data_IF_780847665897
#
_entry.id   IF_780847665897
#
_cell.length_a   1.000
_cell.length_b   1.000
_cell.length_c   1.000
_cell.angle_alpha   90.00
_cell.angle_beta   90.00
_cell.angle_gamma   90.00
#
_symmetry.space_group_name_H-M   'P 1'
#
loop_
_entity.id
_entity.type
_entity.pdbx_description
1 polymer ?
#
# COMPACT_ATOMS: atom_id res chain seq x y z
N UNK A 1 57.63 -2.16 38.89
CA UNK A 1 57.32 -2.59 36.99
C UNK A 1 56.83 -3.96 36.98
N UNK A 2 55.48 -4.74 36.34
CA UNK A 2 55.01 -6.25 36.61
C UNK A 2 55.90 -6.73 35.72
N UNK A 3 56.57 -8.04 36.26
CA UNK A 3 56.90 -8.71 35.02
C UNK A 3 56.05 -9.47 34.31
N UNK A 4 55.59 -9.47 33.31
CA UNK A 4 54.95 -10.07 32.50
C UNK A 4 55.64 -11.81 32.08
N UNK A 5 54.93 -12.79 32.93
CA UNK A 5 55.43 -14.05 32.54
C UNK A 5 54.80 -14.73 31.42
N UNK A 6 55.52 -14.77 30.54
CA UNK A 6 54.71 -15.60 29.27
C UNK A 6 54.45 -16.80 29.72
N UNK A 7 53.13 -17.03 28.77
CA UNK A 7 52.24 -18.28 29.01
C UNK A 7 53.44 -19.57 28.47
N UNK A 8 53.11 -20.57 29.26
CA UNK A 8 53.56 -21.88 28.62
C UNK A 8 52.88 -22.06 27.74
N UNK A 9 54.17 -23.03 26.78
CA UNK A 9 53.78 -23.29 25.07
C UNK A 9 52.57 -24.24 25.30
N UNK A 10 52.19 -24.94 25.77
CA UNK A 10 50.80 -25.42 25.67
C UNK A 10 50.07 -24.81 26.16
N UNK A 11 49.68 -23.60 26.57
CA UNK A 11 48.14 -22.78 26.77
C UNK A 11 48.86 -22.14 25.82
N UNK A 12 49.49 -21.28 25.14
CA UNK A 12 49.70 -20.73 23.73
C UNK A 12 49.15 -21.70 23.04
N UNK A 13 49.51 -23.32 22.56
CA UNK A 13 48.68 -23.74 21.83
C UNK A 13 47.21 -23.77 21.91
N UNK A 14 46.85 -24.43 23.12
CA UNK A 14 45.71 -24.25 23.47
C UNK A 14 44.66 -23.31 22.85
N UNK A 15 45.20 -21.92 23.18
CA UNK A 15 44.32 -20.79 22.77
C UNK A 15 43.91 -20.59 21.33
N UNK A 16 45.43 -20.91 20.36
CA UNK A 16 45.70 -20.77 18.87
C UNK A 16 44.39 -21.58 18.50
N UNK A 17 44.09 -22.77 18.93
CA UNK A 17 43.68 -24.58 18.66
C UNK A 17 41.80 -23.76 18.64
N UNK A 18 41.92 -22.91 20.28
CA UNK A 18 40.33 -22.40 20.60
C UNK A 18 40.00 -21.15 19.87
N UNK A 19 40.88 -19.94 19.26
CA UNK A 19 41.04 -19.14 18.57
C UNK A 19 40.52 -19.62 16.94
N UNK A 20 41.21 -20.33 16.74
CA UNK A 20 40.96 -21.00 15.11
C UNK A 20 39.27 -21.83 14.78
N UNK A 21 39.07 -22.52 16.63
CA UNK A 21 37.46 -23.04 15.88
C UNK A 21 36.86 -22.33 16.36
N UNK A 22 36.79 -20.97 17.01
CA UNK A 22 35.73 -19.87 16.69
C UNK A 22 35.52 -19.02 16.01
N UNK A 23 36.98 -19.04 14.84
CA UNK A 23 37.30 -18.79 13.60
C UNK A 23 36.22 -18.93 12.64
N UNK A 24 36.57 -20.49 12.57
CA UNK A 24 36.08 -21.37 12.21
C UNK A 24 34.45 -21.75 12.33
N UNK A 25 33.63 -21.51 13.58
CA UNK A 25 32.28 -21.81 13.68
C UNK A 25 32.12 -20.26 13.92
N UNK A 26 32.43 -19.02 13.10
CA UNK A 26 32.26 -17.48 13.18
C UNK A 26 30.73 -17.75 12.03
N UNK A 27 30.02 -17.27 11.88
CA UNK A 27 28.77 -17.21 10.86
C UNK A 27 29.54 -16.46 9.58
N UNK A 28 30.30 -16.63 8.62
CA UNK A 28 30.59 -16.28 7.65
C UNK A 28 29.43 -15.36 6.85
N UNK A 29 28.26 -15.22 7.39
CA UNK A 29 27.14 -14.67 6.80
C UNK A 29 26.59 -13.82 7.75
N UNK A 30 25.84 -12.86 7.37
CA UNK A 30 24.94 -12.02 8.60
C UNK A 30 23.66 -12.80 8.89
N UNK A 31 23.88 -13.54 10.42
CA UNK A 31 22.91 -14.03 10.86
C UNK A 31 21.96 -13.44 10.74
N UNK A 32 20.70 -14.28 10.08
CA UNK A 32 19.15 -13.34 9.42
C UNK A 32 18.38 -13.31 11.10
N UNK A 33 18.44 -12.19 11.75
CA UNK A 33 18.51 -12.33 13.00
C UNK A 33 16.56 -11.68 12.46
N UNK A 34 15.56 -12.11 13.12
CA UNK A 34 13.93 -11.66 13.00
C UNK A 34 14.39 -10.23 13.15
N UNK A 35 13.46 -9.31 12.14
CA UNK A 35 13.76 -7.68 12.13
C UNK A 35 13.13 -7.50 13.21
N UNK A 36 13.32 -6.84 14.38
CA UNK A 36 12.27 -6.45 15.13
C UNK A 36 12.23 -5.24 15.25
N UNK A 37 11.07 -4.94 14.72
CA UNK A 37 10.76 -3.44 15.29
C UNK A 37 10.42 -3.11 16.41
N UNK A 38 10.34 -1.64 16.87
CA UNK A 38 10.35 -0.59 18.28
C UNK A 38 9.11 -1.27 19.26
N UNK A 39 8.28 -2.20 18.39
CA UNK A 39 7.04 -2.59 19.18
C UNK A 39 7.20 -4.07 19.35
N UNK A 40 8.18 -4.93 19.03
CA UNK A 40 7.61 -6.16 19.39
C UNK A 40 7.17 -6.88 18.90
N UNK A 41 6.31 -6.64 17.84
CA UNK A 41 5.32 -7.32 16.84
C UNK A 41 5.62 -7.86 16.04
N UNK A 42 5.98 -8.87 15.31
CA UNK A 42 6.38 -9.57 14.62
C UNK A 42 5.19 -9.43 13.35
N UNK A 43 5.97 -8.22 12.37
CA UNK A 43 5.28 -7.77 10.76
C UNK A 43 4.84 -6.27 10.84
N UNK A 44 5.05 -5.99 10.56
CA UNK A 44 4.65 -4.64 9.33
C UNK A 44 5.71 -4.03 8.45
N UNK A 45 6.38 -4.75 7.58
CA UNK A 45 7.03 -4.30 6.22
C UNK A 45 8.69 -3.89 7.11
N UNK A 46 9.72 -3.49 5.99
CA UNK A 46 10.98 -2.79 6.05
C UNK A 46 10.76 -1.32 6.22
N UNK A 47 9.55 -0.59 5.72
CA UNK A 47 9.36 0.72 6.30
C UNK A 47 7.33 0.84 6.86
N UNK A 48 7.31 1.84 7.44
CA UNK A 48 5.57 2.03 7.86
C UNK A 48 5.92 3.63 8.49
N UNK A 49 4.88 4.03 8.41
CA UNK A 49 4.46 5.45 9.06
C UNK A 49 2.88 5.49 9.59
N UNK A 50 2.61 6.36 10.05
CA UNK A 50 1.56 6.74 10.38
C UNK A 50 0.89 8.19 10.15
N UNK A 51 -0.25 8.38 9.86
CA UNK A 51 -1.09 9.76 9.16
C UNK A 51 -0.12 10.31 7.94
N UNK A 52 -0.29 9.35 7.02
CA UNK A 52 0.53 9.06 6.00
C UNK A 52 -0.30 9.90 4.66
N UNK A 53 0.86 11.11 4.00
CA UNK A 53 0.55 11.99 3.36
C UNK A 53 1.26 11.56 1.96
N UNK A 54 0.85 11.36 0.73
CA UNK A 54 1.24 10.97 -0.52
C UNK A 54 0.95 12.18 -1.61
N UNK A 55 1.84 12.82 -2.13
CA UNK A 55 1.74 13.39 -3.27
C UNK A 55 2.22 13.27 -5.07
N UNK A 56 1.52 12.99 -5.32
CA UNK A 56 1.72 13.24 -7.19
C UNK A 56 1.99 14.17 -7.80
N UNK A 57 3.07 14.81 -8.22
CA UNK A 57 2.63 16.10 -9.14
C UNK A 57 3.44 15.49 -10.63
N UNK A 58 2.37 16.48 -11.42
CA UNK A 58 2.64 16.39 -12.91
C UNK A 58 4.04 17.12 -13.12
N UNK A 59 4.71 16.78 -14.48
CA UNK A 59 5.63 17.30 -15.01
C UNK A 59 5.95 19.24 -14.69
N UNK A 60 4.87 19.69 -15.22
CA UNK A 60 4.63 20.52 -14.87
C UNK A 60 4.85 21.46 -13.11
N UNK A 61 5.13 20.43 -12.50
CA UNK A 61 5.19 20.77 -10.65
C UNK A 61 3.71 21.02 -10.04
N UNK A 62 2.61 20.51 -11.26
CA UNK A 62 1.26 20.61 -10.19
C UNK A 62 0.75 19.60 -9.79
N UNK A 63 0.06 19.71 -8.30
CA UNK A 63 -0.45 18.25 -7.84
C UNK A 63 -1.41 17.49 -8.87
N UNK A 64 -1.16 16.42 -9.16
CA UNK A 64 -2.06 15.61 -9.64
C UNK A 64 -2.98 14.69 -9.17
N UNK A 65 -1.97 13.79 -7.51
CA UNK A 65 -3.12 12.78 -7.18
C UNK A 65 -2.62 13.14 -5.25
N UNK A 66 -3.51 13.53 -4.53
CA UNK A 66 -3.26 13.30 -3.11
C UNK A 66 -3.75 11.86 -2.73
N UNK A 67 -3.08 10.85 -1.89
CA UNK A 67 -3.28 9.61 -1.10
C UNK A 67 -3.24 10.46 0.41
N UNK A 68 -4.03 9.91 1.10
CA UNK A 68 -3.76 9.80 2.72
C UNK A 68 -4.30 8.25 3.20
N UNK A 69 -3.20 8.43 4.35
CA UNK A 69 -3.58 6.64 5.18
C UNK A 69 -3.49 7.11 6.70
N UNK A 70 -4.25 6.49 7.27
CA UNK A 70 -4.18 6.58 9.07
C UNK A 70 -2.57 5.36 9.06
N UNK A 71 -2.40 4.40 8.39
CA UNK A 71 -1.04 3.83 8.42
C UNK A 71 -0.63 3.52 7.30
N UNK A 72 0.31 3.38 6.87
CA UNK A 72 1.14 2.52 5.72
C UNK A 72 2.33 2.00 6.31
N UNK A 73 2.61 0.85 5.58
CA UNK A 73 3.72 0.12 5.82
C UNK A 73 3.91 -1.26 3.92
N UNK A 74 5.39 -0.71 3.97
CA UNK A 74 6.25 -1.51 2.83
C UNK A 74 6.58 -3.07 2.88
N UNK A 75 5.93 -3.71 2.40
CA UNK A 75 6.23 -5.55 2.26
C UNK A 75 7.22 -5.44 1.34
N UNK A 76 8.51 -5.76 1.26
CA UNK A 76 9.65 -6.23 0.22
C UNK A 76 9.82 -7.60 -0.01
N UNK A 77 8.89 -8.11 0.20
CA UNK A 77 8.84 -9.65 -0.29
C UNK A 77 7.76 -9.38 -1.58
N UNK A 78 6.73 -8.59 -1.61
CA UNK A 78 5.77 -8.57 -2.84
C UNK A 78 5.96 -7.15 -3.20
N UNK A 79 7.07 -6.14 -2.85
CA UNK A 79 6.76 -4.96 -3.44
C UNK A 79 5.45 -4.05 -3.61
N UNK A 80 5.20 -4.60 -1.98
CA UNK A 80 3.73 -3.39 -1.94
C UNK A 80 3.77 -2.87 -0.48
N UNK A 81 2.84 -1.34 -0.72
CA UNK A 81 2.57 -0.51 0.27
C UNK A 81 0.59 -0.60 0.44
N UNK A 82 0.74 -0.92 1.70
CA UNK A 82 -0.81 -1.44 2.55
C UNK A 82 -0.90 -0.02 3.16
N UNK A 83 -2.22 0.13 2.99
CA UNK A 83 -2.76 1.43 3.44
C UNK A 83 -3.72 1.20 4.80
N UNK A 84 -4.11 1.91 5.20
CA UNK A 84 -5.18 1.74 6.22
C UNK A 84 -6.37 3.22 6.08
N UNK A 85 -7.63 3.62 6.22
CA UNK A 85 -8.17 4.21 6.48
C UNK A 85 -8.11 5.08 4.90
N UNK A 86 -8.00 4.81 4.10
CA UNK A 86 -7.42 5.34 2.56
C UNK A 86 -8.55 6.29 2.07
N UNK A 87 -8.14 7.57 1.43
CA UNK A 87 -8.91 8.12 0.75
C UNK A 87 -7.42 8.51 -0.59
N UNK A 88 -8.04 8.68 -1.73
CA UNK A 88 -7.37 9.35 -2.67
C UNK A 88 -7.79 10.44 -3.34
N UNK A 89 -7.79 11.38 -4.18
CA UNK A 89 -8.06 12.59 -4.33
C UNK A 89 -7.34 12.80 -6.24
N UNK A 90 -8.13 13.41 -6.83
CA UNK A 90 -7.37 13.83 -8.09
C UNK A 90 -7.55 15.67 -8.54
N UNK A 91 -6.93 15.90 -8.66
CA UNK A 91 -6.27 17.83 -8.77
C UNK A 91 -6.16 17.81 -10.05
N UNK A 92 -7.29 17.37 -11.06
CA UNK A 92 -6.77 17.93 -12.49
C UNK A 92 -7.80 18.14 -13.32
N UNK A 93 -8.33 19.48 -14.13
CA UNK A 93 -9.30 19.73 -14.28
C UNK A 93 -9.96 19.15 -15.28
N UNK A 94 -11.32 18.94 -14.94
CA UNK A 94 -12.22 17.97 -15.29
C UNK A 94 -12.56 16.17 -15.10
N UNK A 95 -11.43 16.13 -14.23
CA UNK A 95 -11.01 15.26 -13.94
C UNK A 95 -10.91 14.52 -12.21
N UNK A 96 -11.76 14.92 -12.04
CA UNK A 96 -12.34 15.00 -10.16
C UNK A 96 -12.13 13.22 -9.93
N UNK A 97 -11.80 13.36 -9.13
CA UNK A 97 -12.15 11.72 -8.90
C UNK A 97 -12.00 11.79 -6.81
N UNK A 98 -12.96 11.07 -5.92
CA UNK A 98 -12.66 10.90 -4.53
C UNK A 98 -12.91 9.13 -4.53
N UNK A 99 -11.88 8.76 -3.79
CA UNK A 99 -11.59 7.45 -3.35
C UNK A 99 -11.88 6.80 -1.96
N UNK A 100 -12.23 6.54 -1.51
CA UNK A 100 -12.11 6.13 0.35
C UNK A 100 -12.63 4.59 0.33
N UNK A 101 -11.84 3.78 1.32
CA UNK A 101 -11.59 2.93 1.84
C UNK A 101 -11.11 2.22 2.92
N UNK A 102 -11.31 1.52 3.77
CA UNK A 102 -10.77 1.03 4.91
C UNK A 102 -9.52 0.14 4.77
N UNK A 103 -9.05 -0.14 3.52
CA UNK A 103 -7.81 -0.74 3.36
C UNK A 103 -7.53 -0.39 1.68
N UNK A 104 -6.09 -0.12 1.52
CA UNK A 104 -5.87 0.37 0.38
C UNK A 104 -4.35 -0.27 -0.18
N UNK A 105 -4.25 -0.73 -0.99
CA UNK A 105 -2.76 -1.51 -1.61
C UNK A 105 -2.33 -0.80 -2.97
N UNK A 106 -1.25 -0.69 -2.69
CA UNK A 106 -0.07 0.46 -4.11
C UNK A 106 1.14 -0.60 -4.41
N UNK A 107 0.63 -1.18 -5.63
CA UNK A 107 1.31 -1.74 -6.56
C UNK A 107 2.20 -1.26 -7.61
N UNK A 108 3.38 -2.22 -8.15
CA UNK A 108 4.05 -1.72 -9.08
C UNK A 108 4.14 0.10 -9.30
N UNK A 109 4.96 0.38 -8.36
CA UNK A 109 5.16 1.72 -7.79
C UNK A 109 4.25 2.83 -8.02
N UNK A 110 2.90 2.36 -7.76
CA UNK A 110 2.07 3.55 -7.77
C UNK A 110 0.92 3.47 -9.28
N UNK A 111 1.54 2.43 -10.08
CA UNK A 111 0.68 2.24 -11.61
C UNK A 111 -0.40 1.64 -11.37
N UNK A 112 -0.65 0.37 -9.96
CA UNK A 112 -2.07 0.24 -9.40
C UNK A 112 -2.24 0.66 -7.94
N UNK A 113 -3.43 1.10 -7.70
CA UNK A 113 -4.15 1.25 -6.29
C UNK A 113 -5.37 0.52 -6.52
N UNK A 114 -5.15 -0.40 -5.55
CA UNK A 114 -6.26 -1.53 -4.80
C UNK A 114 -6.52 -1.06 -3.46
N UNK A 115 -8.41 -0.60 -3.77
CA UNK A 115 -8.72 -0.07 -2.64
C UNK A 115 -9.89 -1.24 -2.00
N UNK A 116 -10.26 -2.05 -0.58
CA UNK A 116 -10.74 -2.72 -0.40
C UNK A 116 -11.76 -2.35 0.76
N UNK A 117 -12.86 -2.90 0.80
CA UNK A 117 -13.38 -2.81 2.15
C UNK A 117 -14.23 -1.37 2.00
N UNK A 118 -15.77 -1.12 1.94
CA UNK A 118 -16.46 0.08 2.27
C UNK A 118 -15.75 0.86 0.99
N UNK A 119 -15.68 0.46 -0.11
CA UNK A 119 -15.51 1.73 -1.10
C UNK A 119 -16.34 2.67 -1.26
N UNK A 120 -15.89 3.86 -1.56
CA UNK A 120 -16.83 5.01 -1.70
C UNK A 120 -16.16 5.57 -2.85
N UNK A 121 -16.97 5.91 -3.89
CA UNK A 121 -16.14 6.57 -5.50
C UNK A 121 -17.11 7.71 -5.68
N UNK A 122 -16.77 8.60 -6.24
CA UNK A 122 -16.90 10.30 -6.43
C UNK A 122 -16.40 10.46 -7.62
N UNK A 123 -16.87 10.81 -8.72
CA UNK A 123 -16.54 10.93 -10.24
C UNK A 123 -17.44 12.10 -10.79
N UNK A 124 -18.35 12.46 -10.23
CA UNK A 124 -19.50 13.78 -10.55
C UNK A 124 -19.86 14.01 -8.97
N UNK A 125 -19.96 15.51 -9.11
CA UNK A 125 -20.83 16.16 -8.00
C UNK A 125 -22.55 14.90 -7.57
N UNK A 126 -22.84 14.73 -6.62
CA UNK A 126 -23.72 14.10 -6.69
C UNK A 126 -24.08 12.55 -6.76
N UNK A 127 -22.74 12.25 -7.38
CA UNK A 127 -23.11 10.45 -7.78
C UNK A 127 -22.08 9.72 -6.87
N UNK A 128 -22.59 8.80 -6.19
CA UNK A 128 -21.56 7.67 -5.36
C UNK A 128 -21.65 6.62 -6.16
N UNK A 129 -20.52 5.99 -6.36
CA UNK A 129 -20.57 4.38 -6.29
C UNK A 129 -19.68 3.60 -5.24
N UNK A 130 -20.93 3.19 -4.73
CA UNK A 130 -20.65 1.57 -3.21
C UNK A 130 -20.13 0.43 -4.03
N UNK A 131 -19.36 0.00 -2.99
CA UNK A 131 -18.84 -1.51 -3.47
C UNK A 131 -17.39 -1.96 -2.45
N UNK A 132 -17.33 -3.01 -2.42
CA UNK A 132 -16.19 -3.98 -1.74
C UNK A 132 -14.95 -3.98 -2.32
N UNK A 133 -14.67 -3.59 -3.00
CA UNK A 133 -13.48 -3.02 -4.06
C UNK A 133 -13.35 -2.46 -5.11
N UNK A 134 -12.09 -1.83 -5.37
CA UNK A 134 -11.75 -1.22 -7.06
C UNK A 134 -10.18 -1.58 -7.15
N UNK A 135 -10.62 -1.57 -8.67
CA UNK A 135 -8.73 -1.10 -9.22
C UNK A 135 -8.84 0.25 -9.93
N UNK A 136 -8.01 0.96 -9.52
CA UNK A 136 -7.69 2.44 -9.73
C UNK A 136 -6.35 2.43 -10.42
N UNK A 137 -6.63 2.71 -12.13
CA UNK A 137 -5.33 2.89 -12.35
C UNK A 137 -5.08 4.69 -12.74
N UNK A 138 -3.75 5.24 -11.83
CA UNK A 138 -3.46 6.52 -12.09
C UNK A 138 -3.14 7.46 -13.51
N UNK A 139 -2.49 6.06 -14.24
CA UNK A 139 -2.07 6.22 -15.34
C UNK A 139 -3.05 7.25 -16.14
N UNK A 140 -4.23 6.01 -16.47
CA UNK A 140 -5.50 6.01 -17.25
C UNK A 140 -6.68 6.17 -17.03
N UNK A 141 -6.57 6.44 -15.76
CA UNK A 141 -7.57 7.36 -15.11
C UNK A 141 -8.93 6.46 -14.87
N UNK A 142 -8.48 4.85 -14.97
CA UNK A 142 -9.45 3.89 -15.37
C UNK A 142 -9.43 3.40 -14.04
N UNK A 143 -11.34 2.79 -13.85
CA UNK A 143 -11.32 2.47 -12.12
C UNK A 143 -12.63 1.04 -12.89
N UNK A 144 -12.31 0.16 -11.99
CA UNK A 144 -12.67 -1.26 -12.28
C UNK A 144 -13.01 -1.80 -11.13
N UNK A 145 -14.15 -2.37 -10.92
CA UNK A 145 -14.39 -3.98 -10.33
C UNK A 145 -15.05 -5.21 -10.76
N UNK A 146 -14.94 -6.19 -10.03
CA UNK A 146 -15.96 -6.94 -10.09
C UNK A 146 -16.92 -7.78 -9.24
N UNK A 147 -16.90 -6.73 -8.11
CA UNK A 147 -17.86 -7.00 -7.44
C UNK A 147 -19.12 -6.45 -7.45
N UNK A 148 -20.15 -6.80 -6.26
CA UNK A 148 -21.53 -5.93 -6.18
C UNK A 148 -21.46 -4.92 -6.54
N UNK A 149 -21.94 -3.37 -7.24
CA UNK A 149 -21.93 -2.39 -7.10
C UNK A 149 -23.25 -1.40 -7.03
N UNK A 150 -23.03 -0.54 -6.15
CA UNK A 150 -24.72 0.35 -5.58
C UNK A 150 -23.95 1.81 -6.27
N UNK A 151 -24.93 2.62 -7.76
CA UNK A 151 -24.26 3.99 -8.06
C UNK A 151 -25.74 4.52 -7.52
N UNK A 152 -25.43 5.28 -6.35
CA UNK A 152 -26.38 6.40 -6.11
C UNK A 152 -26.28 8.24 -6.54
N UNK A 153 -27.64 8.20 -7.40
CA UNK A 153 -27.12 9.88 -7.41
C UNK A 153 -28.83 10.81 -7.23
N UNK A 154 -28.61 11.51 -5.81
CA UNK A 154 -30.14 11.82 -5.59
C UNK A 154 -30.80 10.74 -4.94
N UNK A 155 -32.41 10.83 -5.04
CA UNK A 155 -32.83 9.77 -4.93
C UNK A 155 -32.64 9.08 -5.74
N UNK A 156 -32.16 8.73 -6.99
CA UNK A 156 -31.98 7.45 -7.99
C UNK A 156 -31.25 6.56 -7.48
N UNK A 157 -31.31 5.17 -7.98
CA UNK A 157 -29.89 4.38 -7.65
C UNK A 157 -30.17 3.52 -8.72
N UNK A 158 -28.52 2.98 -8.76
CA UNK A 158 -28.83 2.09 -9.68
C UNK A 158 -27.81 0.53 -8.92
N UNK A 159 -28.06 -0.65 -9.12
CA UNK A 159 -27.05 -1.97 -8.60
C UNK A 159 -26.94 -2.66 -9.74
N UNK A 160 -25.96 -3.66 -9.96
CA UNK A 160 -25.50 -4.54 -10.47
C UNK A 160 -24.21 -5.13 -10.19
N UNK A 161 -23.58 -5.96 -10.94
CA UNK A 161 -21.89 -6.68 -10.97
C UNK A 161 -21.10 -5.85 -11.81
N UNK A 162 -19.96 -5.47 -11.18
CA UNK A 162 -19.20 -5.10 -11.98
C UNK A 162 -19.34 -3.57 -12.35
N UNK A 163 -17.84 -3.23 -12.62
CA UNK A 163 -17.85 -1.64 -13.08
C UNK A 163 -16.54 -1.49 -13.55
N UNK A 164 -17.23 -0.49 -14.46
CA UNK A 164 -15.74 0.20 -15.33
C UNK A 164 -16.55 1.54 -15.03
N UNK A 165 -15.59 2.83 -15.03
CA UNK A 165 -15.37 3.85 -15.27
C UNK A 165 -13.62 4.58 -15.34
N UNK A 166 -14.19 6.00 -16.21
CA UNK A 166 -13.25 6.45 -16.57
C UNK A 166 -12.94 7.74 -16.08
N UNK A 167 -12.05 8.31 -15.26
CA UNK A 167 -12.23 9.56 -14.56
C UNK A 167 -11.79 10.73 -15.65
N UNK A 168 -11.05 10.57 -16.76
CA UNK A 168 -10.71 11.45 -18.06
C UNK A 168 -12.50 11.58 -18.44
N UNK A 169 -13.38 10.86 -18.81
CA UNK A 169 -14.46 10.97 -19.69
C UNK A 169 -16.02 11.28 -18.93
N UNK A 170 -15.52 10.93 -17.50
CA UNK A 170 -16.84 11.06 -16.44
C UNK A 170 -17.37 9.63 -16.64
N UNK A 171 -17.32 8.30 -17.20
CA UNK A 171 -18.48 7.78 -17.72
C UNK A 171 -18.21 6.65 -16.51
N UNK A 172 -19.53 6.26 -16.46
CA UNK A 172 -19.48 4.89 -15.46
C UNK A 172 -20.76 4.54 -16.16
N UNK A 173 -20.02 2.83 -16.44
CA UNK A 173 -20.72 1.65 -16.85
C UNK A 173 -20.89 0.71 -15.73
N UNK A 174 -22.17 0.20 -15.21
CA UNK A 174 -22.60 -1.08 -14.42
C UNK A 174 -22.51 -1.92 -15.41
N UNK A 175 -21.16 -3.21 -15.24
CA UNK A 175 -21.97 -4.38 -16.40
C UNK A 175 -22.81 -5.08 -16.76
N UNK A 176 -23.34 -5.64 -15.47
CA UNK A 176 -23.96 -7.04 -15.55
C UNK A 176 -25.17 -7.05 -14.27
N UNK A 177 -26.14 -7.26 -14.70
CA UNK A 177 -27.36 -7.92 -13.62
C UNK A 177 -28.04 -6.77 -13.38
N UNK A 178 -27.99 -5.11 -13.88
CA UNK A 178 -28.19 -4.11 -13.89
C UNK A 178 -30.14 -3.52 -13.41
N UNK A 179 -29.88 -2.82 -12.46
CA UNK A 179 -31.84 -2.90 -11.66
C UNK A 179 -31.52 -1.41 -11.07
N UNK A 180 -32.69 -0.78 -11.13
CA UNK A 180 -31.97 0.68 -10.56
C UNK A 180 -33.59 1.26 -10.70
N UNK A 181 -34.29 2.40 -10.23
CA UNK A 181 -35.21 3.16 -9.34
C UNK A 181 -34.62 4.64 -9.87
N UNK A 182 -35.85 5.36 -10.82
CA UNK A 182 -35.60 6.33 -10.69
C UNK A 182 -36.55 7.54 -10.22
N UNK A 183 -36.76 8.29 -9.78
CA UNK A 183 -37.63 9.40 -9.00
C UNK A 183 -37.69 10.58 -9.92
N UNK A 184 -38.73 10.56 -10.44
CA UNK A 184 -39.03 11.95 -11.79
C UNK A 184 -39.06 13.25 -10.73
#
# INVERSE_FOLDING_TARGET
MPRFRAPSLGLSLLLLLLAALVWWSWPQHPLSLPYIDWHGQIHKGDQAAEDVVMRQYTAAGKLDLLATARTAYHEPRVDRTMLSQVAVERFKPGQQLHLRANQGVVERHGHRIVLSGNVISTLQPDTRVLTTEVHYDPQTGIITSREPVRLERGQDWMTGVGLWASVKTQEINILHDVRGMYVP
#
